data_IF_605312945534
#
_entry.id   IF_605312945534
#
_cell.length_a   1.000
_cell.length_b   1.000
_cell.length_c   1.000
_cell.angle_alpha   90.00
_cell.angle_beta   90.00
_cell.angle_gamma   90.00
#
_symmetry.space_group_name_H-M   'P 1'
#
loop_
_entity.id
_entity.type
_entity.pdbx_description
1 polymer ?
#
# COMPACT_ATOMS: atom_id res chain seq x y z
N UNK A 1 -19.61 -7.81 14.85
CA UNK A 1 -20.25 -8.73 13.67
C UNK A 1 -19.16 -10.13 14.48
N UNK A 2 -19.35 -10.76 14.93
CA UNK A 2 -18.73 -12.72 15.13
C UNK A 2 -18.72 -13.22 13.65
N UNK A 3 -17.26 -13.32 13.35
CA UNK A 3 -17.66 -14.11 12.24
C UNK A 3 -18.01 -15.43 11.86
N UNK A 4 -18.87 -15.75 11.31
CA UNK A 4 -19.40 -17.11 11.25
C UNK A 4 -17.93 -18.43 10.99
N UNK A 5 -18.35 -19.58 11.21
CA UNK A 5 -17.04 -20.47 10.75
C UNK A 5 -16.92 -20.49 9.10
N UNK A 6 -18.19 -20.64 8.56
CA UNK A 6 -17.99 -20.50 7.15
C UNK A 6 -16.60 -19.58 6.82
N UNK A 7 -17.19 -18.60 7.58
CA UNK A 7 -16.07 -16.99 6.96
C UNK A 7 -14.90 -17.04 7.54
N UNK A 8 -14.72 -17.32 8.39
CA UNK A 8 -14.07 -18.14 9.40
C UNK A 8 -12.70 -19.14 8.24
N UNK A 9 -13.32 -20.04 8.05
CA UNK A 9 -12.54 -21.02 6.67
C UNK A 9 -12.30 -20.31 5.73
N UNK A 10 -12.96 -19.14 4.94
CA UNK A 10 -13.13 -18.95 3.57
C UNK A 10 -11.43 -17.97 4.11
N UNK A 11 -11.33 -17.65 4.91
CA UNK A 11 -10.37 -16.25 5.29
C UNK A 11 -9.17 -17.34 5.79
N UNK A 12 -8.99 -18.50 6.27
CA UNK A 12 -8.16 -19.62 6.48
C UNK A 12 -7.46 -20.20 5.56
N UNK A 13 -8.84 -20.65 4.25
CA UNK A 13 -8.33 -20.82 2.96
C UNK A 13 -6.99 -19.44 2.39
N UNK A 14 -7.35 -18.40 2.67
CA UNK A 14 -6.40 -17.78 1.31
C UNK A 14 -5.53 -17.59 2.40
N UNK A 15 -5.16 -17.30 3.57
CA UNK A 15 -3.93 -17.27 4.25
C UNK A 15 -2.82 -18.69 4.44
N UNK A 16 -3.84 -19.49 4.09
CA UNK A 16 -3.07 -21.05 4.19
C UNK A 16 -2.95 -21.92 2.49
N UNK A 17 -3.36 -21.73 1.97
CA UNK A 17 -3.75 -21.90 1.11
C UNK A 17 -3.96 -21.10 0.16
N UNK A 18 -4.94 -21.03 -0.98
CA UNK A 18 -5.88 -19.99 -2.15
C UNK A 18 -6.84 -20.09 -2.19
N UNK A 19 -7.41 -18.61 -1.87
CA UNK A 19 -8.94 -18.30 -2.42
C UNK A 19 -9.02 -17.70 -3.42
N UNK A 20 -10.26 -17.80 -4.53
CA UNK A 20 -11.01 -17.02 -5.82
C UNK A 20 -11.75 -16.10 -5.67
N UNK A 21 -12.21 -15.17 -6.45
CA UNK A 21 -13.28 -14.35 -6.48
C UNK A 21 -13.47 -13.56 -7.71
N UNK A 22 -14.68 -13.03 -8.27
CA UNK A 22 -15.08 -11.99 -9.11
C UNK A 22 -14.99 -10.84 -8.97
N UNK A 23 -14.22 -9.90 -9.22
CA UNK A 23 -14.05 -8.93 -9.02
C UNK A 23 -15.43 -8.01 -9.46
N UNK A 24 -16.49 -8.05 -9.46
CA UNK A 24 -17.92 -7.75 -9.60
C UNK A 24 -17.67 -5.73 -9.10
N UNK A 25 -18.06 -5.05 -10.19
CA UNK A 25 -17.99 -3.77 -10.30
C UNK A 25 -16.66 -3.10 -10.92
N UNK A 26 -15.62 -3.97 -10.95
CA UNK A 26 -14.02 -3.74 -11.89
C UNK A 26 -13.70 -4.12 -13.11
N UNK A 27 -13.40 -2.87 -13.96
CA UNK A 27 -13.40 -3.24 -15.43
C UNK A 27 -12.24 -2.56 -15.94
N UNK A 28 -11.56 -2.85 -17.00
CA UNK A 28 -10.59 -1.71 -17.72
C UNK A 28 -10.95 -1.07 -18.88
N UNK A 29 -10.23 -0.23 -18.67
CA UNK A 29 -10.21 0.95 -19.62
C UNK A 29 -8.79 0.56 -20.25
N UNK A 30 -8.73 0.20 -22.00
CA UNK A 30 -7.99 0.12 -22.65
C UNK A 30 -7.68 1.44 -23.28
N UNK A 31 -6.22 2.06 -23.23
CA UNK A 31 -5.66 3.45 -24.18
C UNK A 31 -4.96 2.36 -25.32
N UNK A 32 -6.09 3.20 -26.59
CA UNK A 32 -4.77 2.82 -27.51
C UNK A 32 -4.41 3.80 -28.38
N UNK A 33 -2.76 4.02 -28.79
CA UNK A 33 -2.60 5.10 -29.71
C UNK A 33 -1.11 5.24 -29.53
N UNK A 34 -0.55 6.27 -30.52
CA UNK A 34 0.59 6.43 -30.49
C UNK A 34 1.18 7.61 -29.56
N UNK A 35 0.05 8.35 -28.92
CA UNK A 35 -0.05 9.45 -27.94
C UNK A 35 -0.25 8.97 -26.61
N UNK A 36 -0.41 7.50 -26.21
CA UNK A 36 -1.41 6.85 -24.97
C UNK A 36 -0.12 7.49 -23.96
N UNK A 37 0.86 7.15 -23.70
CA UNK A 37 1.97 7.09 -23.06
C UNK A 37 2.25 8.61 -22.60
N UNK A 38 2.12 9.60 -23.53
CA UNK A 38 2.65 11.11 -23.18
C UNK A 38 1.39 12.12 -22.91
N UNK A 39 0.23 11.30 -22.81
CA UNK A 39 -1.05 11.97 -22.54
C UNK A 39 -1.16 11.70 -21.54
N UNK A 40 -1.44 10.44 -20.76
CA UNK A 40 -1.14 9.70 -19.62
C UNK A 40 -0.77 10.23 -18.29
N UNK A 41 0.83 10.53 -18.86
CA UNK A 41 1.57 11.15 -18.46
C UNK A 41 1.41 12.68 -17.90
N UNK A 42 0.46 13.10 -18.50
CA UNK A 42 -0.34 14.45 -17.99
C UNK A 42 -1.29 14.61 -16.82
N UNK A 43 -2.13 13.70 -17.21
CA UNK A 43 -3.55 13.56 -16.53
C UNK A 43 -3.24 12.66 -15.43
N UNK A 44 -1.94 11.46 -15.25
CA UNK A 44 -1.86 11.04 -13.80
C UNK A 44 -0.82 11.13 -12.91
N UNK A 45 -1.08 11.04 -11.78
CA UNK A 45 -0.26 11.25 -10.48
C UNK A 45 1.16 10.55 -10.59
N UNK A 46 0.80 9.34 -11.58
CA UNK A 46 2.71 8.16 -11.26
C UNK A 46 3.51 8.95 -12.92
N UNK A 47 4.64 8.57 -12.85
CA UNK A 47 5.16 8.51 -13.85
C UNK A 47 4.76 7.20 -15.01
N UNK A 48 4.08 7.79 -15.98
CA UNK A 48 4.03 6.70 -16.88
C UNK A 48 4.27 6.38 -17.70
N UNK A 49 5.32 7.37 -18.75
CA UNK A 49 6.77 7.11 -19.54
C UNK A 49 7.61 6.22 -18.64
N UNK A 50 7.83 6.03 -17.54
CA UNK A 50 8.82 5.32 -16.89
C UNK A 50 8.74 3.71 -16.91
N UNK A 51 7.17 2.91 -17.29
CA UNK A 51 6.75 2.32 -17.48
C UNK A 51 7.49 1.39 -18.74
N UNK A 52 7.94 0.37 -18.75
CA UNK A 52 7.63 -0.73 -20.05
C UNK A 52 6.89 -1.50 -20.04
N UNK A 53 7.20 -1.95 -21.20
CA UNK A 53 6.03 -3.14 -22.07
C UNK A 53 6.15 -4.22 -20.74
N UNK A 54 5.16 -4.63 -20.07
CA UNK A 54 4.89 -5.86 -19.38
C UNK A 54 4.67 -5.66 -17.67
N UNK A 55 5.07 -4.11 -17.61
CA UNK A 55 4.95 -3.46 -16.28
C UNK A 55 3.63 -3.09 -16.04
N UNK A 56 3.79 -2.50 -14.68
CA UNK A 56 2.40 -1.91 -13.85
C UNK A 56 2.87 -0.84 -13.20
N UNK A 57 1.93 0.24 -12.35
CA UNK A 57 1.84 0.61 -11.20
C UNK A 57 0.72 1.20 -10.82
N UNK A 58 0.54 1.71 -9.71
CA UNK A 58 -0.83 2.48 -9.22
C UNK A 58 -0.39 3.60 -9.69
N UNK A 59 -1.66 4.47 -10.02
CA UNK A 59 -2.08 6.00 -10.38
C UNK A 59 -3.33 6.32 -9.75
N UNK A 60 -3.23 8.15 -9.78
CA UNK A 60 -4.65 8.22 -9.66
C UNK A 60 -5.01 9.60 -10.72
N UNK A 61 -6.13 9.80 -10.64
CA UNK A 61 -6.06 11.65 -11.17
C UNK A 61 -6.65 12.41 -10.30
N UNK A 62 -6.35 13.60 -9.98
CA UNK A 62 -6.87 14.28 -9.01
C UNK A 62 -7.39 15.76 -9.67
N UNK A 63 -8.44 16.33 -9.18
CA UNK A 63 -8.66 17.81 -9.12
C UNK A 63 -7.69 18.92 -9.39
N UNK A 64 -7.91 19.82 -9.66
CA UNK A 64 -6.48 21.26 -9.32
C UNK A 64 -6.76 21.37 -7.72
N UNK A 65 -7.36 20.82 -7.20
CA UNK A 65 -6.76 21.21 -5.53
C UNK A 65 -6.64 19.47 -4.85
N UNK A 66 -5.97 18.94 -5.54
CA UNK A 66 -5.61 17.61 -5.37
C UNK A 66 -6.29 16.54 -4.77
N UNK A 67 -7.96 16.57 -4.97
CA UNK A 67 -8.65 15.63 -4.27
C UNK A 67 -8.57 14.67 -5.22
N UNK A 68 -8.87 13.91 -4.76
CA UNK A 68 -9.17 11.95 -5.79
C UNK A 68 -10.45 12.53 -6.88
N UNK A 69 -10.20 12.29 -7.94
CA UNK A 69 -11.16 11.40 -8.78
C UNK A 69 -11.30 10.17 -8.96
N UNK A 70 -10.14 8.77 -9.13
CA UNK A 70 -10.55 8.49 -9.30
C UNK A 70 -9.06 7.69 -9.18
N UNK A 71 -8.42 6.24 -8.53
CA UNK A 71 -7.80 5.49 -8.60
C UNK A 71 -7.22 4.49 -9.50
N UNK A 72 -6.82 3.39 -9.66
CA UNK A 72 -6.23 3.04 -10.69
C UNK A 72 -5.09 2.23 -10.67
N UNK A 73 -4.53 1.01 -11.30
CA UNK A 73 -3.41 0.76 -11.63
C UNK A 73 -3.28 0.43 -13.35
N UNK A 74 -2.22 1.22 -13.64
CA UNK A 74 -1.72 1.20 -14.81
C UNK A 74 -1.09 0.14 -15.72
N UNK A 75 -1.10 -0.33 -16.74
CA UNK A 75 -0.04 -1.67 -16.62
C UNK A 75 -0.08 -1.52 -18.37
N UNK A 76 1.37 -1.11 -18.68
CA UNK A 76 1.63 -0.96 -20.65
C UNK A 76 1.55 -2.31 -20.92
N UNK A 77 0.67 -3.19 -22.16
CA UNK A 77 0.73 -3.67 -22.59
C UNK A 77 1.28 -3.74 -24.40
N UNK A 78 1.98 -3.23 -24.50
CA UNK A 78 2.58 -2.76 -25.78
C UNK A 78 3.23 -0.94 -25.81
N UNK A 79 3.75 -1.01 -27.21
CA UNK A 79 4.19 0.20 -27.21
C UNK A 79 3.12 1.28 -27.47
N UNK A 80 2.24 1.05 -27.90
CA UNK A 80 0.77 2.08 -28.03
C UNK A 80 -0.25 1.54 -26.93
N UNK A 81 -0.27 0.32 -26.53
CA UNK A 81 -1.42 0.27 -25.28
C UNK A 81 -1.46 0.12 -23.96
N UNK A 82 -2.25 0.79 -23.67
CA UNK A 82 -2.07 0.78 -21.88
C UNK A 82 -3.76 0.46 -21.14
N UNK A 83 -3.36 -0.52 -20.45
CA UNK A 83 -4.35 -1.02 -19.62
C UNK A 83 -4.83 -0.11 -18.04
N UNK A 84 -5.71 0.62 -17.48
CA UNK A 84 -6.37 1.10 -16.46
C UNK A 84 -7.62 0.15 -15.35
N UNK A 85 -6.86 -0.69 -15.17
CA UNK A 85 -7.69 -0.98 -13.99
C UNK A 85 -7.92 -0.44 -13.16
N UNK A 86 -9.46 -0.11 -12.69
CA UNK A 86 -10.07 0.61 -11.84
C UNK A 86 -11.75 -0.17 -11.51
N UNK A 87 -12.04 0.40 -9.93
CA UNK A 87 -13.52 -0.08 -9.51
C UNK A 87 -14.35 1.59 -9.97
N UNK A 88 -13.99 2.32 -10.60
CA UNK A 88 -14.87 3.57 -11.18
C UNK A 88 -14.48 4.10 -12.71
N UNK A 89 -14.21 2.80 -13.49
CA UNK A 89 -13.46 2.93 -14.81
C UNK A 89 -15.00 4.47 -15.72
N UNK A 90 -15.99 4.10 -15.33
CA UNK A 90 -16.83 5.29 -15.74
C UNK A 90 -16.10 6.44 -15.61
N UNK A 91 -15.94 6.95 -14.36
CA UNK A 91 -15.57 8.14 -14.03
C UNK A 91 -14.22 8.80 -14.86
N UNK A 92 -13.31 7.39 -14.97
CA UNK A 92 -11.75 7.17 -15.32
C UNK A 92 -12.04 7.92 -16.90
N UNK A 93 -12.78 7.03 -17.47
CA UNK A 93 -12.79 7.82 -18.91
C UNK A 93 -13.86 8.52 -19.32
N UNK A 94 -14.28 9.33 -18.83
CA UNK A 94 -15.41 10.53 -18.60
C UNK A 94 -14.42 11.53 -18.59
N UNK A 95 -13.40 11.26 -17.63
CA UNK A 95 -12.71 12.58 -17.56
C UNK A 95 -11.54 12.21 -18.25
N UNK A 96 -10.76 11.09 -18.94
CA UNK A 96 -9.74 11.32 -19.62
C UNK A 96 -10.33 11.71 -20.74
N UNK A 97 -11.24 11.82 -21.47
CA UNK A 97 -12.15 12.17 -22.33
C UNK A 97 -12.53 13.41 -22.41
N UNK A 98 -12.68 14.32 -21.56
CA UNK A 98 -13.05 15.27 -21.26
C UNK A 98 -11.23 16.14 -21.36
N UNK A 99 -10.18 15.86 -21.83
CA UNK A 99 -8.72 16.25 -21.96
C UNK A 99 -8.11 16.08 -22.82
N UNK A 100 -8.87 14.78 -23.53
CA UNK A 100 -8.43 14.55 -24.86
C UNK A 100 -9.22 15.40 -25.79
N UNK A 101 -8.30 16.26 -26.63
CA UNK A 101 -8.49 17.07 -27.94
C UNK A 101 -7.88 16.60 -29.27
N UNK A 102 -6.46 16.49 -29.21
CA UNK A 102 -6.07 16.02 -30.69
C UNK A 102 -4.91 15.09 -30.47
N UNK A 103 -4.79 14.25 -29.32
CA UNK A 103 -3.94 13.29 -29.08
C UNK A 103 -4.30 11.72 -29.97
N UNK A 104 -3.57 11.31 -30.44
CA UNK A 104 -3.72 10.02 -31.09
C UNK A 104 -3.77 9.20 -29.62
N UNK A 105 -4.86 8.93 -29.60
CA UNK A 105 -5.63 7.87 -27.88
C UNK A 105 -6.82 7.71 -28.51
N UNK A 106 -7.50 6.22 -28.15
CA UNK A 106 -8.76 5.72 -28.31
C UNK A 106 -8.94 4.87 -27.10
N UNK A 107 -10.07 5.47 -26.42
CA UNK A 107 -10.22 4.59 -25.05
C UNK A 107 -11.47 3.46 -25.43
N UNK A 108 -11.40 2.56 -24.79
CA UNK A 108 -12.47 1.61 -24.80
C UNK A 108 -12.17 0.80 -23.61
N UNK A 109 -13.71 0.39 -22.92
CA UNK A 109 -14.00 -0.48 -22.20
C UNK A 109 -14.04 -1.91 -22.43
N UNK A 110 -12.81 -3.08 -21.89
CA UNK A 110 -12.91 -4.36 -22.09
C UNK A 110 -14.06 -5.00 -21.80
N UNK A 111 -14.32 -5.96 -22.33
CA UNK A 111 -15.43 -7.19 -21.97
C UNK A 111 -14.75 -8.43 -21.62
N UNK A 112 -14.05 -8.04 -20.25
CA UNK A 112 -13.39 -9.07 -19.96
C UNK A 112 -13.82 -9.66 -18.35
N UNK A 113 -14.13 -10.54 -18.12
CA UNK A 113 -14.30 -11.02 -15.94
C UNK A 113 -13.02 -10.86 -16.07
N UNK A 114 -12.86 -10.73 -14.40
CA UNK A 114 -11.31 -10.42 -13.60
C UNK A 114 -11.94 -11.49 -12.73
N UNK A 115 -10.96 -12.25 -12.91
CA UNK A 115 -10.95 -13.01 -11.69
C UNK A 115 -9.52 -13.14 -10.81
N UNK A 116 -10.18 -12.87 -9.29
CA UNK A 116 -8.57 -12.85 -8.22
C UNK A 116 -8.19 -14.05 -7.88
N UNK A 117 -6.74 -14.44 -7.87
CA UNK A 117 -6.41 -15.63 -6.86
C UNK A 117 -5.74 -14.64 -6.00
N UNK A 118 -6.12 -15.30 -4.67
CA UNK A 118 -5.01 -14.88 -3.29
C UNK A 118 -4.63 -15.84 -2.31
N UNK A 119 -3.50 -15.61 -2.44
CA UNK A 119 -3.26 -16.58 -1.14
C UNK A 119 -1.83 -17.39 -1.18
N UNK A 120 -0.87 -17.73 -0.57
CA UNK A 120 0.51 -18.05 -0.47
C UNK A 120 0.72 -19.51 -1.36
N UNK A 121 -0.33 -19.81 -2.36
CA UNK A 121 -0.06 -21.02 -3.24
C UNK A 121 -0.87 -20.94 -4.64
N UNK A 122 -1.20 -19.31 -4.99
CA UNK A 122 -1.40 -18.53 -5.81
C UNK A 122 -0.57 -18.79 -6.77
N UNK A 123 0.71 -18.49 -6.97
CA UNK A 123 1.67 -18.93 -7.98
C UNK A 123 1.93 -20.42 -8.21
N UNK A 124 2.15 -21.32 -7.55
CA UNK A 124 2.13 -22.59 -7.81
C UNK A 124 1.10 -22.93 -8.55
N UNK A 125 0.04 -23.05 -8.20
CA UNK A 125 -1.46 -23.33 -9.14
C UNK A 125 -1.50 -22.73 -10.15
N UNK A 126 -1.54 -21.39 -10.60
CA UNK A 126 -0.81 -20.55 -12.12
C UNK A 126 0.33 -21.11 -12.88
N UNK A 127 1.63 -21.57 -12.17
CA UNK A 127 2.49 -22.39 -13.08
C UNK A 127 2.26 -23.27 -13.68
N UNK A 128 1.59 -24.53 -12.84
CA UNK A 128 0.57 -25.62 -14.00
C UNK A 128 -0.45 -25.06 -14.99
N UNK A 129 -0.85 -24.03 -15.10
CA UNK A 129 -1.64 -23.89 -16.21
C UNK A 129 -0.58 -23.13 -17.13
N UNK A 130 0.10 -22.00 -16.41
CA UNK A 130 1.07 -21.10 -17.81
C UNK A 130 2.27 -21.66 -17.30
N UNK A 131 3.25 -21.33 -18.49
CA UNK A 131 4.56 -21.42 -18.49
C UNK A 131 5.80 -20.21 -17.99
N UNK A 132 5.07 -19.22 -17.72
CA UNK A 132 5.72 -17.84 -17.09
C UNK A 132 4.74 -17.48 -16.23
N UNK A 133 4.92 -16.45 -15.06
CA UNK A 133 4.20 -15.28 -14.46
C UNK A 133 5.06 -14.63 -14.31
N UNK A 134 4.01 -12.98 -14.23
CA UNK A 134 5.16 -11.99 -13.90
C UNK A 134 5.59 -11.87 -12.36
N UNK A 135 6.60 -11.46 -12.39
CA UNK A 135 7.10 -11.76 -11.16
C UNK A 135 7.36 -10.35 -9.96
N UNK A 136 7.04 -9.30 -11.28
CA UNK A 136 7.02 -7.92 -10.31
C UNK A 136 5.77 -7.50 -9.84
N UNK A 137 5.13 -6.65 -8.44
CA UNK A 137 3.91 -6.27 -8.24
C UNK A 137 3.70 -5.11 -9.58
N UNK A 138 2.22 -5.37 -9.93
CA UNK A 138 1.61 -4.83 -11.00
C UNK A 138 1.73 -5.47 -11.89
N UNK A 139 3.42 -6.29 -12.46
CA UNK A 139 3.43 -6.71 -13.87
C UNK A 139 2.09 -7.59 -14.46
N UNK A 140 2.33 -7.68 -15.58
CA UNK A 140 2.11 -8.45 -16.09
C UNK A 140 2.25 -9.44 -17.44
N UNK A 141 1.36 -10.70 -18.04
CA UNK A 141 1.78 -11.52 -19.11
C UNK A 141 0.50 -12.11 -19.77
N UNK A 142 0.62 -12.26 -21.00
CA UNK A 142 -0.52 -11.93 -22.10
C UNK A 142 -0.26 -13.99 -22.04
N UNK A 143 -0.98 -14.64 -21.84
CA UNK A 143 -1.35 -16.03 -22.58
C UNK A 143 -2.07 -16.67 -22.97
N UNK A 144 -1.70 -17.47 -23.89
CA UNK A 144 -3.33 -18.04 -24.62
C UNK A 144 -3.51 -19.28 -23.80
N UNK A 145 -5.11 -19.47 -23.72
CA UNK A 145 -5.68 -20.14 -22.89
C UNK A 145 -6.83 -20.66 -23.65
N UNK A 146 -6.63 -22.41 -24.25
CA UNK A 146 -7.82 -22.81 -25.08
C UNK A 146 -8.09 -22.14 -26.51
N UNK A 147 -6.49 -21.16 -27.15
CA UNK A 147 -7.52 -20.56 -28.36
C UNK A 147 -7.77 -19.25 -28.01
N UNK A 148 -7.95 -18.68 -26.97
CA UNK A 148 -8.19 -17.45 -26.56
C UNK A 148 -7.29 -17.15 -25.36
N UNK A 149 -6.79 -15.27 -26.09
CA UNK A 149 -5.88 -14.68 -24.76
C UNK A 149 -6.59 -14.36 -23.64
N UNK A 150 -5.53 -14.28 -22.63
CA UNK A 150 -5.28 -13.89 -21.17
C UNK A 150 -4.40 -12.84 -21.09
N UNK A 151 -4.85 -12.46 -19.59
CA UNK A 151 -3.63 -11.36 -19.16
C UNK A 151 -3.60 -12.24 -17.82
N UNK A 152 -2.77 -11.81 -17.19
CA UNK A 152 -2.13 -12.19 -15.85
C UNK A 152 -1.55 -11.14 -15.21
N UNK A 153 -2.09 -10.57 -14.56
CA UNK A 153 -1.83 -9.34 -13.25
C UNK A 153 -1.56 -10.06 -12.05
N UNK A 154 0.07 -9.24 -11.41
CA UNK A 154 0.78 -9.98 -10.38
C UNK A 154 -0.41 -9.14 -9.32
N UNK A 155 -1.32 -9.25 -8.16
CA UNK A 155 -1.70 -7.87 -7.57
C UNK A 155 -2.13 -8.52 -6.26
N UNK A 156 -1.69 -8.25 -5.30
CA UNK A 156 -2.45 -8.49 -3.58
C UNK A 156 -3.33 -7.63 -3.70
N UNK A 157 -4.72 -8.60 -2.98
CA UNK A 157 -5.77 -7.88 -2.31
C UNK A 157 -6.26 -8.13 -1.33
N UNK A 158 -5.18 -9.20 -0.44
CA UNK A 158 -6.11 -9.36 0.81
C UNK A 158 -4.24 -9.59 1.56
N UNK A 159 -3.41 -9.01 0.97
CA UNK A 159 -1.75 -8.95 2.11
C UNK A 159 -1.36 -10.13 2.03
N UNK A 160 -1.96 -11.53 1.05
CA UNK A 160 -1.35 -12.34 0.51
C UNK A 160 -0.60 -12.21 -0.90
N UNK A 161 0.09 -13.45 -1.39
CA UNK A 161 0.33 -13.36 -3.03
C UNK A 161 -0.63 -13.15 -3.39
N UNK A 162 -0.90 -12.56 -4.93
CA UNK A 162 -2.12 -12.44 -5.63
C UNK A 162 -2.03 -12.42 -6.99
N UNK A 163 -2.56 -12.66 -7.48
CA UNK A 163 -2.71 -12.82 -9.24
C UNK A 163 -4.01 -12.33 -9.45
N UNK A 164 -4.33 -11.18 -10.89
CA UNK A 164 -5.64 -10.98 -11.03
C UNK A 164 -6.01 -11.52 -12.81
N UNK A 165 -6.72 -12.79 -13.08
CA UNK A 165 -6.88 -13.35 -14.18
C UNK A 165 -7.85 -12.66 -14.75
N UNK A 166 -7.06 -11.90 -16.15
CA UNK A 166 -8.68 -10.79 -16.90
C UNK A 166 -8.79 -12.12 -18.19
N UNK A 167 -10.10 -12.44 -18.32
CA UNK A 167 -10.21 -13.45 -19.23
C UNK A 167 -11.72 -12.98 -20.18
N UNK A 168 -11.92 -13.60 -20.72
CA UNK A 168 -13.68 -13.58 -21.66
C UNK A 168 -14.58 -14.01 -20.78
N UNK A 169 -15.44 -13.62 -21.22
CA UNK A 169 -16.54 -14.69 -20.20
C UNK A 169 -16.72 -16.01 -20.55
N UNK A 170 -17.18 -15.95 -21.42
CA UNK A 170 -16.80 -17.67 -22.21
C UNK A 170 -15.99 -18.62 -21.72
N UNK A 171 -14.75 -18.09 -21.62
CA UNK A 171 -13.86 -18.89 -20.31
C UNK A 171 -13.60 -19.59 -19.04
N UNK A 172 -15.44 -18.48 -17.62
CA UNK A 172 -15.07 -18.19 -17.22
C UNK A 172 -15.38 -19.20 -16.28
N UNK A 173 -16.49 -20.54 -16.33
CA UNK A 173 -16.44 -21.60 -16.15
C UNK A 173 -15.24 -22.63 -16.10
N UNK A 174 -14.57 -22.57 -17.58
CA UNK A 174 -13.91 -23.84 -18.05
C UNK A 174 -12.64 -23.45 -16.70
N UNK A 175 -12.13 -22.07 -16.80
CA UNK A 175 -10.79 -22.04 -16.06
C UNK A 175 -10.84 -21.86 -14.77
N UNK A 176 -12.25 -21.47 -14.07
CA UNK A 176 -12.42 -21.93 -13.00
C UNK A 176 -12.47 -23.47 -12.61
N UNK A 177 -13.21 -23.95 -13.31
CA UNK A 177 -13.09 -25.41 -13.26
C UNK A 177 -11.29 -25.82 -12.90
N UNK A 178 -10.72 -25.47 -13.86
CA UNK A 178 -9.36 -26.09 -13.89
C UNK A 178 -8.69 -25.40 -12.68
N UNK A 179 -8.90 -23.98 -12.14
CA UNK A 179 -8.31 -24.10 -10.74
C UNK A 179 -8.70 -24.38 -9.82
N UNK A 180 -10.31 -25.18 -9.32
CA UNK A 180 -10.37 -25.61 -8.16
C UNK A 180 -9.88 -27.34 -8.26
N UNK A 181 -9.98 -28.26 -10.07
CA UNK A 181 -9.51 -29.20 -10.14
C UNK A 181 -7.88 -29.37 -10.11
N UNK A 182 -7.41 -28.18 -9.65
CA UNK A 182 -6.13 -28.45 -9.34
C UNK A 182 -5.55 -28.77 -8.40
N UNK A 183 -4.73 -29.89 -7.82
CA UNK A 183 -4.77 -30.51 -6.55
C UNK A 183 -4.57 -29.43 -5.14
N UNK A 184 -4.62 -28.25 -5.58
CA UNK A 184 -4.36 -27.53 -4.44
C UNK A 184 -5.27 -26.52 -3.48
N UNK A 185 -6.56 -27.36 -3.63
CA UNK A 185 -7.67 -26.86 -3.26
C UNK A 185 -7.68 -25.47 -3.04
N UNK A 186 -8.25 -24.52 -4.25
CA UNK A 186 -8.51 -23.53 -4.25
C UNK A 186 -10.20 -22.85 -4.07
N UNK A 187 -10.30 -22.13 -3.22
CA UNK A 187 -11.56 -22.07 -2.43
C UNK A 187 -12.22 -20.97 -2.96
N UNK A 188 -13.64 -20.77 -3.33
CA UNK A 188 -14.44 -19.35 -3.83
C UNK A 188 -14.78 -18.74 -2.32
N UNK A 189 -13.97 -17.62 -2.30
CA UNK A 189 -14.41 -16.95 -1.14
C UNK A 189 -15.88 -15.52 -1.57
N UNK A 190 -16.64 -15.62 -0.37
CA UNK A 190 -17.27 -14.75 -0.33
C UNK A 190 -17.43 -13.11 -0.05
N UNK A 191 -18.19 -11.90 -0.25
CA UNK A 191 -18.26 -10.82 -0.07
C UNK A 191 -17.39 -10.37 1.45
N UNK A 192 -17.82 -11.14 2.58
CA UNK A 192 -17.70 -10.71 3.79
C UNK A 192 -16.15 -11.09 4.11
N UNK A 193 -15.72 -12.92 3.47
CA UNK A 193 -14.59 -13.11 3.89
C UNK A 193 -13.35 -11.73 3.00
N UNK A 194 -13.56 -11.69 2.42
CA UNK A 194 -12.86 -10.39 0.94
C UNK A 194 -13.03 -9.06 1.67
N UNK A 195 -13.90 -8.78 2.24
CA UNK A 195 -13.82 -7.37 3.33
C UNK A 195 -13.50 -7.33 4.35
N UNK A 196 -12.90 -8.49 5.42
CA UNK A 196 -11.99 -8.70 6.45
C UNK A 196 -10.59 -8.52 5.70
N UNK A 197 -10.34 -9.62 5.06
CA UNK A 197 -9.05 -9.03 4.43
C UNK A 197 -8.50 -8.33 3.88
N UNK A 198 -9.33 -7.45 2.80
CA UNK A 198 -9.08 -5.91 2.19
C UNK A 198 -8.78 -5.10 3.59
N UNK A 199 -9.35 -5.25 4.58
CA UNK A 199 -9.56 -3.89 5.91
C UNK A 199 -8.32 -4.41 6.55
N UNK A 200 -7.65 -6.11 6.71
CA UNK A 200 -6.71 -6.29 7.37
C UNK A 200 -5.17 -5.88 6.19
N UNK A 201 -5.57 -6.09 5.26
CA UNK A 201 -4.37 -5.47 4.41
C UNK A 201 -4.28 -4.07 4.17
N UNK A 202 -4.79 -3.56 4.60
CA UNK A 202 -5.41 -2.04 4.85
C UNK A 202 -5.69 -1.07 3.20
N UNK A 203 -6.07 -1.86 2.75
CA UNK A 203 -6.44 -1.45 1.47
C UNK A 203 -8.10 -0.56 1.36
N UNK A 204 -7.89 0.41 1.03
CA UNK A 204 -9.16 1.27 0.68
C UNK A 204 -9.66 1.43 -0.88
N UNK A 205 -10.84 1.49 -0.92
CA UNK A 205 -11.61 1.05 -2.03
C UNK A 205 -12.20 2.83 -2.38
N UNK A 206 -12.57 2.98 -3.02
CA UNK A 206 -13.11 4.40 -4.05
C UNK A 206 -14.69 4.09 -4.01
N UNK A 207 -14.91 5.33 -3.10
CA UNK A 207 -16.86 5.18 -2.59
C UNK A 207 -16.79 4.93 -1.83
N UNK A 208 -16.11 4.14 -0.96
CA UNK A 208 -16.09 3.66 0.61
C UNK A 208 -15.47 4.16 1.49
N UNK A 209 -14.03 3.80 1.36
CA UNK A 209 -13.19 4.38 2.25
C UNK A 209 -12.77 6.18 2.11
N UNK A 210 -12.52 6.42 0.69
CA UNK A 210 -12.26 7.50 -0.03
C UNK A 210 -13.05 8.28 -0.80
N UNK A 211 -13.51 9.27 -1.36
CA UNK A 211 -14.24 9.90 -2.01
C UNK A 211 -13.42 11.31 -2.83
N UNK A 212 -14.14 11.41 -3.89
CA UNK A 212 -13.92 13.38 -4.17
C UNK A 212 -13.49 14.43 -3.56
N UNK A 213 -13.74 14.06 -2.36
CA UNK A 213 -13.80 14.91 -0.91
C UNK A 213 -12.21 15.11 0.13
N UNK A 214 -11.05 13.50 -0.20
CA UNK A 214 -10.35 13.37 0.21
C UNK A 214 -9.23 14.29 -0.83
N UNK A 215 -7.88 14.50 -0.26
CA UNK A 215 -6.87 15.19 -1.20
C UNK A 215 -6.25 13.60 -1.34
N UNK A 216 -5.23 13.56 -2.80
CA UNK A 216 -4.58 12.30 -2.05
C UNK A 216 -3.95 11.83 -1.54
N UNK A 217 -3.04 13.03 -0.56
CA UNK A 217 -2.08 12.60 0.64
C UNK A 217 -2.88 12.02 1.50
N UNK A 218 -4.22 12.34 1.77
CA UNK A 218 -4.75 11.67 2.97
C UNK A 218 -4.87 10.27 2.74
N UNK A 219 -5.15 9.61 1.40
CA UNK A 219 -6.05 8.32 1.08
C UNK A 219 -5.18 7.07 1.70
N UNK A 220 -3.61 7.44 2.08
CA UNK A 220 -2.07 6.53 2.10
C UNK A 220 -1.94 6.33 0.66
N UNK A 221 -2.82 6.05 -0.24
CA UNK A 221 -2.46 6.07 -2.00
C UNK A 221 -1.17 6.50 -1.99
N UNK A 222 -0.91 8.04 -1.37
CA UNK A 222 0.62 9.22 -1.96
C UNK A 222 2.00 7.98 -2.36
N UNK A 223 2.24 6.86 -1.52
CA UNK A 223 3.69 6.32 -1.75
C UNK A 223 3.36 5.44 -2.80
N UNK A 224 2.24 5.16 -3.55
CA UNK A 224 2.66 3.95 -4.76
C UNK A 224 1.76 4.34 -6.17
N UNK A 225 1.27 5.71 -5.40
CA UNK A 225 0.41 6.44 -6.73
C UNK A 225 1.01 7.35 -7.38
N UNK A 226 1.91 8.50 -6.33
CA UNK A 226 2.53 9.51 -6.80
C UNK A 226 3.88 9.39 -7.32
N UNK A 227 4.68 10.36 -8.43
CA UNK A 227 6.02 10.29 -8.67
C UNK A 227 5.87 11.76 -8.20
N UNK A 228 6.60 12.23 -7.50
CA UNK A 228 7.65 13.49 -7.58
C UNK A 228 8.44 13.96 -8.69
N UNK A 229 9.37 13.24 -9.26
CA UNK A 229 10.54 13.17 -10.18
C UNK A 229 9.81 13.12 -11.82
N UNK A 230 7.95 13.54 -11.65
CA UNK A 230 7.39 13.55 -13.35
C UNK A 230 7.18 14.66 -13.92
N UNK A 231 7.10 14.74 -14.88
CA UNK A 231 6.58 16.84 -15.72
C UNK A 231 5.30 16.81 -14.80
N UNK A 232 4.74 17.99 -15.14
CA UNK A 232 3.62 18.61 -14.68
C UNK A 232 1.87 17.65 -14.67
N UNK A 233 1.45 17.29 -13.88
CA UNK A 233 0.09 16.74 -13.78
C UNK A 233 -1.04 17.97 -12.80
N UNK A 234 -2.12 17.45 -13.20
CA UNK A 234 -3.38 18.51 -12.63
C UNK A 234 -3.04 17.99 -11.01
N UNK A 235 -3.15 18.98 -10.33
CA UNK A 235 -3.04 18.37 -8.59
C UNK A 235 -2.03 18.71 -8.12
N UNK A 236 -0.63 18.66 -8.72
CA UNK A 236 0.87 18.68 -8.13
C UNK A 236 1.34 19.41 -7.80
N UNK A 237 0.94 20.78 -7.86
CA UNK A 237 1.00 21.81 -6.71
C UNK A 237 0.63 21.59 -5.39
N UNK A 238 -0.17 21.50 -4.77
CA UNK A 238 -1.12 20.82 -3.83
C UNK A 238 -0.42 19.63 -3.27
N UNK A 239 -0.45 19.20 -3.68
CA UNK A 239 0.30 17.45 -3.53
C UNK A 239 2.15 17.52 -2.62
N UNK A 240 2.74 18.07 -3.89
CA UNK A 240 4.08 18.37 -3.58
C UNK A 240 4.33 19.42 -2.30
N UNK A 241 2.99 20.70 -2.07
CA UNK A 241 3.40 21.82 -0.84
C UNK A 241 3.03 21.19 -0.53
N UNK A 242 2.32 20.31 0.16
CA UNK A 242 1.80 19.32 1.20
C UNK A 242 3.31 18.27 1.71
N UNK A 243 3.83 17.52 0.97
CA UNK A 243 5.30 17.02 0.57
C UNK A 243 6.11 17.86 1.82
N UNK A 244 6.59 18.79 1.27
CA UNK A 244 7.72 19.94 1.08
C UNK A 244 7.31 20.27 2.42
N UNK A 245 6.30 21.03 2.90
CA UNK A 245 5.76 22.07 4.46
C UNK A 245 5.40 21.73 5.18
N UNK A 246 4.59 19.96 5.11
CA UNK A 246 4.00 19.38 6.56
C UNK A 246 3.57 17.64 6.27
N UNK A 247 2.12 17.64 6.52
CA UNK A 247 1.47 16.47 6.51
C UNK A 247 0.10 16.71 6.19
N UNK A 248 -0.62 16.02 5.57
CA UNK A 248 -2.55 16.22 5.72
C UNK A 248 -2.96 16.88 6.78
N UNK A 249 -3.96 17.30 7.00
CA UNK A 249 -4.67 17.32 8.25
C UNK A 249 -5.30 16.17 8.94
N UNK A 250 -6.00 15.17 7.83
CA UNK A 250 -6.34 14.11 7.93
C UNK A 250 -5.09 13.06 7.07
N UNK A 251 -5.26 11.71 7.80
CA UNK A 251 -4.83 10.68 7.20
C UNK A 251 -5.43 9.43 7.63
N UNK A 252 -5.33 8.55 6.44
CA UNK A 252 -5.84 6.90 6.65
C UNK A 252 -4.87 6.55 7.54
N UNK A 253 -5.54 5.92 8.54
CA UNK A 253 -4.61 5.18 9.68
C UNK A 253 -6.00 3.92 10.14
N UNK A 254 -5.15 2.82 10.69
CA UNK A 254 -5.40 1.97 11.26
C UNK A 254 -5.97 2.26 12.56
N UNK A 255 -7.45 1.65 12.94
CA UNK A 255 -7.39 1.46 14.71
C UNK A 255 -7.79 0.26 15.33
N UNK A 256 -7.50 0.12 15.97
CA UNK A 256 -8.18 -1.40 17.06
C UNK A 256 -8.84 -0.74 17.75
N UNK A 257 -9.90 -1.61 18.21
CA UNK A 257 -11.37 -1.19 18.51
C UNK A 257 -11.68 -2.14 19.84
N UNK A 258 -11.61 -2.17 21.04
CA UNK A 258 -12.02 -2.78 22.05
C UNK A 258 -13.68 -2.79 22.19
N UNK A 259 -13.62 -3.96 22.64
CA UNK A 259 -15.32 -4.42 22.51
C UNK A 259 -16.13 -5.18 21.76
N UNK A 260 -17.15 -5.56 21.57
CA UNK A 260 -18.09 -7.33 20.77
C UNK A 260 -18.24 -5.89 19.56
N UNK A 261 -19.20 -4.65 19.78
CA UNK A 261 -19.62 -3.74 18.47
C UNK A 261 -18.75 -2.79 17.96
N UNK A 262 -18.91 -3.52 16.68
CA UNK A 262 -18.69 -2.50 15.42
C UNK A 262 -18.99 -1.33 15.25
N UNK A 263 -17.87 -0.30 15.35
CA UNK A 263 -18.47 1.23 14.96
C UNK A 263 -19.10 1.52 13.59
N UNK A 264 -20.17 2.37 13.57
CA UNK A 264 -20.60 2.86 12.39
C UNK A 264 -19.87 3.38 11.37
N UNK A 265 -19.99 2.98 10.02
CA UNK A 265 -19.38 3.17 9.24
C UNK A 265 -19.43 4.73 8.89
N UNK A 266 -18.64 5.87 8.46
CA UNK A 266 -18.78 6.93 8.61
C UNK A 266 -19.16 7.68 9.71
N UNK A 267 -18.99 6.82 10.94
CA UNK A 267 -18.87 7.19 12.51
C UNK A 267 -17.99 8.68 12.64
N UNK A 268 -18.49 9.47 13.15
CA UNK A 268 -17.66 10.87 13.83
C UNK A 268 -16.74 9.97 15.04
N UNK A 269 -15.52 10.28 14.97
CA UNK A 269 -14.66 10.13 16.27
C UNK A 269 -14.87 11.15 16.84
N UNK A 270 -15.00 11.65 18.46
CA UNK A 270 -14.74 12.32 18.97
C UNK A 270 -14.40 12.04 20.34
N UNK A 271 -13.49 12.69 20.74
CA UNK A 271 -12.51 13.51 21.83
C UNK A 271 -12.73 14.46 22.25
N UNK A 272 -13.79 14.55 23.55
CA UNK A 272 -14.81 14.93 24.33
C UNK A 272 -15.35 15.38 23.31
N UNK A 273 -15.81 16.78 23.12
CA UNK A 273 -16.32 17.82 22.06
C UNK A 273 -15.80 17.68 20.70
N UNK A 274 -14.19 17.78 20.83
CA UNK A 274 -13.39 17.83 19.41
C UNK A 274 -13.91 16.48 18.36
N UNK A 275 -14.37 16.84 17.50
CA UNK A 275 -14.02 15.97 16.70
C UNK A 275 -12.27 15.78 15.90
N UNK A 276 -11.78 14.74 16.10
CA UNK A 276 -10.34 14.14 15.57
C UNK A 276 -10.27 13.21 14.59
N UNK A 277 -11.79 12.44 13.81
CA UNK A 277 -11.20 11.67 12.93
C UNK A 277 -12.67 11.01 12.55
N UNK A 278 -12.92 10.31 11.58
CA UNK A 278 -14.27 9.64 10.71
C UNK A 278 -13.91 7.83 10.81
N UNK A 279 -14.17 7.37 11.13
CA UNK A 279 -14.70 5.63 10.98
C UNK A 279 -14.98 5.01 9.07
N UNK A 280 -14.24 4.80 8.61
CA UNK A 280 -14.51 3.89 7.61
C UNK A 280 -14.78 2.28 7.77
N UNK A 281 -14.35 1.64 6.61
CA UNK A 281 -14.30 -0.11 6.91
C UNK A 281 -14.29 0.06 8.32
N UNK A 282 -14.85 -1.45 8.84
CA UNK A 282 -14.51 -1.96 9.86
C UNK A 282 -14.80 -3.67 9.89
N UNK A 283 -14.02 -4.38 10.61
CA UNK A 283 -13.87 -5.57 10.27
C UNK A 283 -13.71 -6.37 11.48
N UNK A 284 -14.04 -7.77 11.78
CA UNK A 284 -13.14 -8.34 13.70
C UNK A 284 -12.19 -9.45 12.40
N UNK A 285 -11.19 -8.87 12.73
CA UNK A 285 -9.85 -9.72 12.30
C UNK A 285 -9.47 -10.58 13.40
N UNK A 286 -9.81 -11.90 12.82
CA UNK A 286 -9.30 -13.03 14.00
C UNK A 286 -7.61 -13.03 14.20
N UNK A 287 -6.75 -12.25 12.92
CA UNK A 287 -5.24 -12.36 13.16
C UNK A 287 -4.75 -11.73 14.08
N UNK A 288 -5.72 -10.97 14.80
CA UNK A 288 -5.07 -10.17 15.58
C UNK A 288 -6.28 -10.25 17.46
N UNK A 289 -7.16 -10.96 17.07
CA UNK A 289 -8.31 -11.04 17.85
C UNK A 289 -8.94 -9.98 18.19
N UNK A 290 -9.49 -8.60 17.21
CA UNK A 290 -9.41 -7.67 17.86
C UNK A 290 -10.70 -7.08 16.63
N UNK A 291 -11.72 -5.79 16.84
CA UNK A 291 -12.06 -5.63 15.70
C UNK A 291 -11.15 -4.70 15.44
N UNK A 292 -10.98 -4.32 14.23
CA UNK A 292 -10.11 -3.39 13.43
C UNK A 292 -10.84 -2.61 12.59
N UNK A 293 -10.22 -1.09 12.01
CA UNK A 293 -11.20 -0.18 11.35
C UNK A 293 -10.15 0.73 10.45
N UNK A 294 -10.58 1.10 9.20
CA UNK A 294 -9.95 2.24 8.35
C UNK A 294 -10.58 3.38 9.25
N UNK A 295 -9.98 4.59 9.52
CA UNK A 295 -10.22 5.35 10.09
C UNK A 295 -9.30 6.79 9.50
N UNK A 296 -10.33 7.75 9.43
CA UNK A 296 -9.13 8.74 8.68
C UNK A 296 -9.27 9.97 10.25
N UNK A 297 -7.44 9.95 11.06
CA UNK A 297 -7.13 11.13 11.75
C UNK A 297 -6.88 11.83 11.27
N UNK A 298 -7.48 12.88 12.42
CA UNK A 298 -6.43 14.25 12.41
C UNK A 298 -4.74 14.38 12.96
N UNK A 299 -3.86 14.86 12.26
CA UNK A 299 -2.49 15.12 12.64
C UNK A 299 -2.32 14.64 13.78
N UNK A 300 -2.57 15.82 14.68
CA UNK A 300 -2.66 15.77 16.16
C UNK A 300 -2.73 14.52 17.34
N UNK A 301 -3.35 13.09 16.49
CA UNK A 301 -3.99 12.07 16.77
C UNK A 301 -3.76 10.94 16.17
N UNK A 302 -2.50 10.98 15.34
CA UNK A 302 -2.56 9.96 14.43
C UNK A 302 -1.01 9.45 14.70
N UNK A 303 -0.86 9.02 16.23
CA UNK A 303 1.05 8.66 16.27
C UNK A 303 0.24 6.98 16.45
N UNK A 304 0.99 6.07 15.97
CA UNK A 304 0.79 5.19 16.03
C UNK A 304 0.84 4.43 17.74
N UNK A 305 0.33 3.42 17.94
CA UNK A 305 0.40 3.06 19.39
C UNK A 305 -0.45 3.99 20.33
N UNK A 306 -0.93 4.92 20.18
CA UNK A 306 -1.86 5.73 21.19
C UNK A 306 -3.19 5.30 21.68
N UNK A 307 -3.56 4.94 22.82
CA UNK A 307 -4.84 4.65 23.14
C UNK A 307 -5.54 5.59 23.55
N UNK A 308 -7.06 5.79 23.41
CA UNK A 308 -7.87 6.74 23.31
C UNK A 308 -9.17 6.20 23.31
N UNK A 309 -9.86 7.01 24.85
CA UNK A 309 -11.06 6.70 25.08
C UNK A 309 -11.94 7.72 23.98
N UNK A 310 -13.20 7.18 23.20
CA UNK A 310 -13.61 8.20 22.23
C UNK A 310 -14.82 7.96 22.01
N UNK A 311 -15.73 8.78 21.85
CA UNK A 311 -17.17 8.76 21.44
C UNK A 311 -17.65 8.63 19.79
N UNK A 312 -18.37 7.67 19.29
CA UNK A 312 -18.13 7.73 17.70
C UNK A 312 -19.84 7.50 18.01
N UNK A 313 -20.74 8.36 17.29
CA UNK A 313 -21.73 8.32 17.17
C UNK A 313 -22.82 8.73 18.94
N UNK A 314 -22.19 9.20 19.63
CA UNK A 314 -22.95 8.84 20.84
C UNK A 314 -22.15 7.77 21.58
N UNK A 315 -21.73 6.37 20.91
CA UNK A 315 -21.58 5.41 22.33
C UNK A 315 -19.52 5.72 22.21
N UNK A 316 -19.38 5.31 23.50
CA UNK A 316 -18.13 5.18 24.15
C UNK A 316 -17.33 4.06 23.32
N UNK A 317 -15.84 4.22 22.92
CA UNK A 317 -15.47 3.21 22.83
C UNK A 317 -13.72 3.55 23.20
N UNK A 318 -12.86 2.37 23.33
CA UNK A 318 -11.71 2.51 23.49
C UNK A 318 -10.76 2.05 22.07
N UNK A 319 -10.03 2.96 21.45
CA UNK A 319 -9.30 2.74 20.24
C UNK A 319 -8.09 2.76 20.98
N UNK A 320 -7.29 1.87 20.21
CA UNK A 320 -5.83 2.14 19.60
C UNK A 320 -5.68 2.24 17.69
N UNK A 321 -4.91 3.26 17.92
CA UNK A 321 -3.95 3.68 16.42
C UNK A 321 -3.08 2.81 16.09
N UNK A 322 -3.19 2.41 15.21
CA UNK A 322 -1.89 1.45 13.97
C UNK A 322 -1.73 2.28 12.89
N UNK A 323 -0.26 1.78 12.53
CA UNK A 323 0.48 1.82 10.74
C UNK A 323 -0.72 0.83 10.26
N UNK A 324 -0.83 1.17 8.77
CA UNK A 324 -1.30 0.01 8.04
C UNK A 324 -0.10 -0.35 7.32
N UNK A 325 -0.28 -1.55 6.76
CA UNK A 325 -1.33 -2.54 6.58
C UNK A 325 -1.57 -3.37 8.15
N UNK A 326 -2.73 -3.55 8.91
CA UNK A 326 -2.73 -4.53 10.10
C UNK A 326 -2.39 -6.08 9.72
N UNK A 327 -2.49 -6.58 9.23
CA UNK A 327 -1.78 -7.69 8.53
C UNK A 327 -0.88 -7.54 7.13
N UNK A 328 0.08 -9.00 7.52
CA UNK A 328 1.06 -8.93 5.86
C UNK A 328 1.16 -10.16 5.95
N UNK A 329 1.30 -10.90 5.01
CA UNK A 329 1.73 -12.55 5.06
C UNK A 329 3.46 -12.48 5.37
N UNK A 330 4.31 -13.22 6.35
CA UNK A 330 4.99 -13.52 6.60
C UNK A 330 6.05 -14.18 5.67
N UNK A 331 5.58 -14.89 4.56
CA UNK A 331 6.40 -14.61 2.95
C UNK A 331 6.97 -13.31 2.23
N UNK A 332 5.70 -12.16 2.46
CA UNK A 332 6.05 -11.04 1.69
C UNK A 332 7.06 -10.32 2.53
N UNK A 333 7.40 -10.23 3.66
CA UNK A 333 8.23 -10.33 5.04
C UNK A 333 9.27 -10.15 4.45
N UNK A 334 9.45 -11.80 4.24
CA UNK A 334 11.06 -12.69 4.00
C UNK A 334 11.53 -11.84 2.77
N UNK A 335 10.41 -12.18 1.79
CA UNK A 335 10.96 -11.93 0.43
C UNK A 335 11.32 -10.32 0.38
N UNK A 336 10.73 -9.34 0.91
CA UNK A 336 11.26 -7.83 0.61
C UNK A 336 13.15 -8.01 1.63
N UNK A 337 12.96 -8.71 2.65
CA UNK A 337 13.96 -8.65 3.22
C UNK A 337 15.47 -9.20 2.27
N UNK A 338 14.89 -10.09 1.24
CA UNK A 338 15.72 -10.70 0.15
C UNK A 338 16.01 -9.65 -0.50
N UNK A 339 15.02 -9.18 -1.19
CA UNK A 339 15.47 -7.57 -1.89
C UNK A 339 16.58 -6.49 -1.35
N UNK A 340 16.16 -6.41 -0.01
CA UNK A 340 16.98 -5.47 0.84
C UNK A 340 18.62 -6.03 0.12
N UNK A 341 18.87 -7.74 0.85
CA UNK A 341 20.14 -7.65 0.78
C UNK A 341 20.55 -7.63 -1.10
N UNK A 342 19.90 -8.58 -1.21
CA UNK A 342 19.88 -7.96 -3.08
C UNK A 342 20.37 -6.90 -3.30
N UNK A 343 19.70 -5.74 -3.16
CA UNK A 343 20.32 -4.09 -3.57
C UNK A 343 21.25 -4.02 -2.93
N UNK A 344 21.75 -4.36 -1.53
CA UNK A 344 23.23 -3.97 -0.73
C UNK A 344 23.87 -4.72 -1.34
N UNK A 345 24.31 -5.75 -1.61
CA UNK A 345 25.34 -6.61 -2.58
C UNK A 345 25.41 -6.15 -3.62
N UNK A 346 24.51 -5.57 -4.70
CA UNK A 346 24.70 -4.87 -5.99
C UNK A 346 25.36 -3.48 -5.64
N UNK A 347 24.93 -2.84 -4.32
CA UNK A 347 25.31 -1.33 -4.21
C UNK A 347 26.75 -1.58 -4.09
N UNK A 348 27.40 -3.16 -2.99
CA UNK A 348 28.83 -3.27 -3.31
C UNK A 348 29.84 -3.01 -4.08
N UNK A 349 28.95 -4.00 -5.07
CA UNK A 349 29.88 -4.91 -6.40
C UNK A 349 29.68 -3.42 -7.57
N UNK A 350 28.36 -2.33 -7.59
CA UNK A 350 28.84 -1.66 -8.94
C UNK A 350 28.11 -0.24 -8.30
N UNK A 351 28.79 1.04 -8.53
CA UNK A 351 29.03 2.42 -8.07
C UNK A 351 27.50 2.96 -8.69
N UNK A 352 27.02 2.28 -10.10
CA UNK A 352 25.60 2.88 -10.42
C UNK A 352 24.55 2.22 -9.34
N UNK A 353 23.67 3.63 -8.61
CA UNK A 353 22.49 3.02 -7.68
C UNK A 353 21.16 2.90 -8.03
N UNK A 354 20.89 3.22 -9.90
CA UNK A 354 19.49 3.31 -10.08
C UNK A 354 18.93 1.54 -10.32
N UNK A 355 19.74 0.40 -9.90
CA UNK A 355 19.17 -0.64 -9.75
C UNK A 355 18.35 -1.45 -8.42
N UNK A 356 19.65 -0.67 -7.43
CA UNK A 356 19.13 -0.95 -6.23
C UNK A 356 18.21 0.37 -5.82
N UNK A 357 17.91 1.16 -6.33
CA UNK A 357 16.90 2.13 -6.00
C UNK A 357 15.54 1.39 -6.38
N UNK A 358 15.64 0.63 -7.48
CA UNK A 358 14.89 0.14 -8.23
C UNK A 358 14.15 -0.87 -7.14
N UNK A 359 15.29 -2.08 -6.84
CA UNK A 359 15.14 -2.82 -5.69
C UNK A 359 14.25 -2.32 -4.61
N UNK A 360 14.76 -1.74 -4.03
CA UNK A 360 14.64 -1.20 -2.77
C UNK A 360 12.86 -0.53 -2.44
N UNK A 361 12.92 0.17 -3.81
CA UNK A 361 11.24 0.66 -3.73
C UNK A 361 10.38 -0.36 -4.18
N UNK A 362 10.82 -2.15 -4.99
CA UNK A 362 10.06 -3.00 -5.35
C UNK A 362 10.27 -3.60 -3.32
N UNK A 363 10.94 -3.78 -2.82
CA UNK A 363 11.08 -4.14 -1.25
C UNK A 363 10.03 -3.45 -0.40
N UNK A 364 9.85 -2.28 -0.28
CA UNK A 364 8.81 -1.15 0.28
C UNK A 364 7.38 -1.53 -0.59
N UNK A 365 7.00 -1.89 -1.30
CA UNK A 365 6.22 -2.45 -2.12
C UNK A 365 5.29 -3.59 -1.70
N UNK A 366 6.51 -4.54 -1.77
CA UNK A 366 5.94 -5.90 -1.06
C UNK A 366 5.85 -5.83 0.39
N UNK A 367 6.48 -5.25 1.37
CA UNK A 367 6.17 -4.60 2.85
C UNK A 367 6.21 -3.64 3.06
N UNK A 368 5.59 -2.68 2.96
CA UNK A 368 5.62 -1.05 3.83
C UNK A 368 5.90 -1.15 4.72
N UNK A 369 6.12 -1.73 5.78
CA UNK A 369 6.67 -1.25 6.90
C UNK A 369 8.11 -1.95 7.45
N UNK A 370 8.93 -2.21 6.08
CA UNK A 370 10.59 -2.76 6.16
C UNK A 370 10.98 -1.52 6.53
N UNK A 371 11.14 -0.94 7.70
CA UNK A 371 12.25 0.08 8.27
C UNK A 371 13.46 0.10 7.50
N UNK A 372 14.26 -0.93 7.63
CA UNK A 372 15.72 -0.98 6.88
C UNK A 372 15.75 -0.87 5.55
N UNK A 373 15.17 -1.19 4.96
CA UNK A 373 15.23 -0.66 3.23
C UNK A 373 14.34 0.59 3.10
N UNK A 374 13.70 1.23 3.60
CA UNK A 374 13.49 2.85 3.77
C UNK A 374 14.91 3.60 3.88
N UNK A 375 15.23 3.12 5.19
CA UNK A 375 16.63 3.55 5.79
C UNK A 375 17.72 3.88 4.16
N UNK A 376 18.07 2.21 3.77
CA UNK A 376 18.96 2.23 2.42
C UNK A 376 18.52 2.96 1.60
N UNK A 377 17.39 2.90 1.17
CA UNK A 377 16.90 3.73 -0.19
C UNK A 377 17.00 5.33 0.32
N UNK A 378 16.22 5.80 1.44
CA UNK A 378 17.03 7.15 1.54
C UNK A 378 18.17 7.92 1.49
N UNK A 379 19.22 6.54 1.62
CA UNK A 379 20.60 6.86 2.19
C UNK A 379 20.99 6.77 0.42
N UNK A 380 20.46 5.84 -0.52
CA UNK A 380 20.88 5.85 -1.79
C UNK A 380 19.98 7.16 -3.03
N UNK A 381 19.05 7.69 -2.10
CA UNK A 381 18.46 8.70 -3.34
C UNK A 381 19.31 9.62 -3.03
N UNK A 382 19.66 9.92 -1.08
CA UNK A 382 20.82 11.05 -0.89
C UNK A 382 22.39 11.26 -1.43
N UNK A 383 22.43 10.23 -2.25
CA UNK A 383 23.51 9.83 -2.61
C UNK A 383 23.40 10.51 -4.37
N UNK A 384 22.74 10.22 -5.07
CA UNK A 384 21.97 10.73 -5.62
C UNK A 384 21.77 12.43 -6.19
N UNK A 385 21.82 13.12 -4.98
CA UNK A 385 20.78 14.10 -4.87
C UNK A 385 19.38 14.12 -4.71
N UNK A 386 18.99 13.62 -4.70
CA UNK A 386 17.54 13.55 -4.34
C UNK A 386 16.52 13.44 -3.37
N UNK A 387 16.99 14.80 -2.31
CA UNK A 387 17.24 15.37 -0.96
C UNK A 387 15.82 15.11 -0.58
N UNK A 388 14.54 15.69 -1.72
CA UNK A 388 13.55 15.74 -1.50
C UNK A 388 12.84 14.34 -1.19
N UNK A 389 13.39 13.28 -1.81
CA UNK A 389 12.78 12.17 -2.43
C UNK A 389 13.22 11.13 -0.50
N UNK A 390 14.26 11.53 -0.40
CA UNK A 390 15.33 11.16 0.85
C UNK A 390 14.56 11.60 2.01
N UNK A 391 13.91 12.71 2.31
CA UNK A 391 13.52 13.91 3.18
C UNK A 391 12.39 12.67 3.44
N UNK A 392 11.92 12.56 2.50
CA UNK A 392 10.15 11.99 2.53
C UNK A 392 9.97 10.58 2.88
N UNK A 393 11.06 10.03 2.47
CA UNK A 393 11.38 8.59 2.99
C UNK A 393 11.60 8.29 4.29
N UNK A 394 12.56 9.22 5.07
CA UNK A 394 13.01 9.01 6.40
C UNK A 394 12.06 9.73 7.39
N UNK A 395 10.91 11.10 7.24
CA UNK A 395 9.83 11.17 7.72
C UNK A 395 8.64 9.84 7.23
N UNK A 396 8.75 8.86 6.38
CA UNK A 396 8.11 7.67 6.70
C UNK A 396 8.60 6.55 7.68
N UNK A 397 10.12 6.35 7.62
CA UNK A 397 10.56 5.49 8.84
C UNK A 397 10.15 6.16 9.95
N UNK A 398 10.37 7.54 10.51
CA UNK A 398 9.80 8.54 11.69
C UNK A 398 8.61 7.79 12.08
N UNK A 399 7.73 7.47 11.01
CA UNK A 399 6.07 7.06 10.81
C UNK A 399 6.01 5.88 11.51
N UNK A 400 7.33 4.54 10.66
CA UNK A 400 7.14 3.41 11.20
C UNK A 400 7.87 2.67 12.33
N UNK A 401 8.97 3.73 12.24
CA UNK A 401 9.34 3.29 13.70
C UNK A 401 10.40 4.69 14.67
N UNK A 402 9.73 5.23 15.16
CA UNK A 402 9.47 6.48 15.99
C UNK A 402 10.75 6.19 16.95
N UNK A 403 11.28 5.26 17.35
CA UNK A 403 12.87 5.11 18.23
C UNK A 403 14.09 4.64 17.40
N UNK A 404 13.70 5.06 15.29
CA UNK A 404 14.90 5.23 14.77
C UNK A 404 16.19 6.51 14.51
N UNK A 405 16.48 6.16 15.73
CA UNK A 405 17.85 6.95 15.73
C UNK A 405 18.64 7.70 14.01
N UNK A 406 18.53 6.94 12.92
CA UNK A 406 19.37 7.21 11.73
C UNK A 406 18.36 7.21 11.23
N UNK A 407 17.11 7.38 11.66
CA UNK A 407 16.44 8.31 10.74
C UNK A 407 16.49 10.04 10.72
N UNK A 408 16.13 10.30 12.61
CA UNK A 408 16.08 11.81 12.73
C UNK A 408 17.68 12.26 12.30
N UNK A 409 18.75 11.31 11.96
CA UNK A 409 20.34 11.79 12.19
C UNK A 409 20.10 12.21 10.69
N UNK A 410 19.81 11.09 9.68
CA UNK A 410 19.59 11.53 8.38
C UNK A 410 18.83 12.85 8.05
N UNK A 411 18.09 12.91 8.20
CA UNK A 411 17.13 14.22 8.39
C UNK A 411 18.03 15.55 8.76
N UNK A 412 18.16 15.02 9.47
CA UNK A 412 19.38 16.61 10.16
C UNK A 412 20.57 17.10 8.90
N UNK A 413 20.66 15.63 8.29
CA UNK A 413 22.17 15.77 7.62
C UNK A 413 21.27 16.17 6.04
N UNK A 414 19.99 15.81 5.76
CA UNK A 414 19.30 15.87 4.58
C UNK A 414 18.90 17.41 4.19
N UNK A 415 18.46 18.04 5.74
CA UNK A 415 18.04 19.35 5.94
C UNK A 415 19.55 20.40 5.73
N UNK A 416 20.62 19.90 6.60
CA UNK A 416 21.93 21.04 6.16
C UNK A 416 21.66 20.76 5.01
N UNK A 417 22.01 20.35 4.34
CA UNK A 417 22.57 19.59 2.54
C UNK A 417 21.30 21.15 1.85
N UNK A 418 20.17 21.39 2.51
CA UNK A 418 19.17 21.84 1.52
C UNK A 418 19.17 23.59 2.52
N UNK A 419 20.23 23.77 3.29
CA UNK A 419 20.17 25.11 4.06
C UNK A 419 18.86 25.03 5.05
N UNK A 420 18.14 24.37 5.48
CA UNK A 420 17.48 24.11 5.97
C UNK A 420 17.77 24.26 7.83
N UNK A 421 18.59 24.90 8.47
CA UNK A 421 19.25 25.28 9.43
C UNK A 421 18.35 24.71 10.51
N UNK A 422 17.24 25.09 10.85
CA UNK A 422 16.69 25.48 12.41
C UNK A 422 15.46 24.20 11.96
N UNK A 423 15.01 23.09 11.01
CA UNK A 423 14.79 21.79 10.98
C UNK A 423 16.10 20.77 11.12
N UNK A 424 17.12 20.89 10.67
CA UNK A 424 18.48 20.41 10.98
C UNK A 424 18.36 19.96 12.14
N UNK A 425 18.65 21.45 13.21
CA UNK A 425 18.52 21.15 14.83
C UNK A 425 17.86 20.83 15.36
N UNK A 426 16.59 20.80 14.78
CA UNK A 426 15.35 20.39 15.51
C UNK A 426 15.09 18.56 15.68
N UNK A 427 15.83 18.04 14.33
CA UNK A 427 15.94 16.78 13.88
C UNK A 427 17.33 15.84 14.84
N UNK A 428 17.85 16.66 14.71
CA UNK A 428 19.44 16.57 16.05
C UNK A 428 19.25 16.24 17.36
N UNK A 429 18.32 17.37 18.07
CA UNK A 429 18.08 17.27 18.69
C UNK A 429 16.91 16.21 19.45
N UNK A 430 16.48 15.60 18.54
CA UNK A 430 15.58 14.81 18.46
C UNK A 430 16.26 13.23 18.40
N UNK A 431 17.53 13.04 17.74
CA UNK A 431 18.30 11.58 17.08
C UNK A 431 19.05 11.71 18.99
N UNK A 432 19.44 12.94 19.18
CA UNK A 432 20.26 13.20 20.81
C UNK A 432 19.33 12.22 22.13
N UNK A 433 18.11 12.98 22.16
CA UNK A 433 16.96 12.55 22.80
C UNK A 433 16.56 11.08 23.12
N UNK A 434 16.27 10.93 22.05
CA UNK A 434 16.38 9.02 21.56
C UNK A 434 17.84 8.40 22.20
N UNK A 435 18.83 9.09 21.50
CA UNK A 435 20.30 7.84 22.27
C UNK A 435 19.94 7.95 23.32
N UNK A 436 19.72 9.57 24.53
CA UNK A 436 19.89 9.19 25.67
C UNK A 436 19.21 7.80 26.24
N UNK A 437 17.39 8.34 26.03
CA UNK A 437 16.63 7.41 26.05
C UNK A 437 16.99 5.66 26.46
N UNK A 438 17.37 5.33 24.85
CA UNK A 438 18.04 4.22 24.99
C UNK A 438 19.27 4.02 25.51
N UNK A 439 19.36 4.34 25.53
CA UNK A 439 20.98 4.62 26.61
C UNK A 439 20.33 4.23 28.43
N UNK A 440 19.88 4.65 28.82
CA UNK A 440 18.82 4.52 29.99
C UNK A 440 18.11 3.26 30.33
N UNK A 441 17.28 3.22 29.54
CA UNK A 441 16.73 1.54 29.42
C UNK A 441 17.86 0.30 29.49
N UNK A 442 18.59 0.48 28.31
CA UNK A 442 19.71 -0.40 28.05
C UNK A 442 20.41 -0.59 30.07
N UNK A 443 20.75 0.64 30.01
CA UNK A 443 21.24 0.27 31.92
C UNK A 443 20.47 0.24 32.71
N UNK A 444 18.66 0.30 32.87
CA UNK A 444 17.81 -0.47 33.32
C UNK A 444 17.75 -1.77 33.33
N UNK A 445 17.54 -2.62 31.79
CA UNK A 445 17.57 -3.81 31.91
C UNK A 445 18.79 -4.22 32.38
N UNK A 446 20.14 -3.87 32.48
CA UNK A 446 21.29 -4.29 32.63
C UNK A 446 21.33 -4.53 34.34
N UNK A 447 20.45 -3.85 34.63
CA UNK A 447 20.31 -3.52 36.48
C UNK A 447 19.72 -4.29 37.22
N UNK A 448 18.57 -4.42 36.39
CA UNK A 448 17.49 -5.88 36.64
C UNK A 448 17.71 -7.00 36.02
N UNK A 449 18.28 -7.68 34.94
CA UNK A 449 19.29 -9.06 34.62
C UNK A 449 20.16 -9.47 36.06
N UNK A 450 21.14 -8.27 36.89
CA UNK A 450 21.82 -8.47 37.53
C UNK A 450 21.28 -8.74 38.56
N UNK A 451 20.08 -7.85 39.07
CA UNK A 451 19.25 -8.38 40.52
C UNK A 451 18.58 -9.58 40.50
N UNK A 452 17.76 -10.39 38.94
CA UNK A 452 17.53 -11.25 38.67
C UNK A 452 18.37 -12.45 39.23
N UNK A 453 19.68 -12.41 38.44
CA UNK A 453 20.80 -13.42 38.67
C UNK A 453 20.99 -13.32 40.09
N UNK A 454 21.46 -12.85 40.45
CA UNK A 454 21.82 -12.59 42.99
C UNK A 454 20.75 -12.67 42.82
N UNK A 455 19.41 -12.63 42.57
CA UNK A 455 18.00 -13.60 43.90
C UNK A 455 18.30 -14.93 43.39
N UNK A 456 18.50 -15.24 42.12
CA UNK A 456 18.76 -16.44 41.59
C UNK A 456 19.52 -17.48 42.32
N UNK A 457 20.47 -16.68 43.07
CA UNK A 457 22.26 -17.18 43.59
C UNK A 457 21.45 -17.73 44.89
N UNK A 458 20.73 -16.72 45.55
CA UNK A 458 20.06 -16.61 46.95
C UNK A 458 19.32 -17.74 47.23
N UNK A 459 18.46 -18.24 46.32
CA UNK A 459 17.66 -18.79 45.92
C UNK A 459 18.15 -20.81 46.02
N UNK A 460 19.34 -20.76 45.68
CA UNK A 460 19.91 -21.96 45.53
C UNK A 460 20.73 -22.36 46.69
#
# INVERSE_FOLDING_TARGET
>A
MQLTPEIQEEINQVRQNCGYFFMEGWSILSANGKDTLSFLQTQTTNDALQLQVGQGQSSAITDRQARLITSFSLHRMDENESWLLSDNSKTLHDHLESYHFREDVAFETLNLDLLALQGPKSMLILEKVFSSLPEKPNGIERHDFEGAPLTVIKKSLTGEEGFIICLPSELKENFTQKLVNAETQSTKIGEQAREVLRVEAGIPIFGKDMDGKNILPETGLEHSSVSYNKGCYIGQEVIARIKTYGAPNFALMGVTIEGPISPPMNGSILLGDKKIGIIKSSARSESLDKLIALAYLQKDHRSPDVEMDVSINERPFKIKTCLLPFYQASTRKEHSKKLLNEALQIYKEQENLDNPIAILREAIDIYPKHAEAYEALGVFLAKQDKLDEAIALMKRLTEINPQEIMAHTNLSVYYMKQGRIEDAENEKAEATALQFEQAVEKSMAKKMKKKEAEQRKKEM
#
